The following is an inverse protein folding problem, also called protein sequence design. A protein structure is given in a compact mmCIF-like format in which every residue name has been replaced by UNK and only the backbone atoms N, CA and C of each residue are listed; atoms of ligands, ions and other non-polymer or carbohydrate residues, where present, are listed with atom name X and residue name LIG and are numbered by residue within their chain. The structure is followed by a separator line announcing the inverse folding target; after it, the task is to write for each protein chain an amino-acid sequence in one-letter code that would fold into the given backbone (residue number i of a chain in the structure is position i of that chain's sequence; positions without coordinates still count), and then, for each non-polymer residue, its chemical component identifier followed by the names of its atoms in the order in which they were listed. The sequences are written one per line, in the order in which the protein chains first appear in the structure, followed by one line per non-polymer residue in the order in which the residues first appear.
data_IF_095969642375
#
_entry.id   IF_095969642375
#
_cell.length_a   1.000
_cell.length_b   1.000
_cell.length_c   1.000
_cell.angle_alpha   90.00
_cell.angle_beta   90.00
_cell.angle_gamma   90.00
#
_symmetry.space_group_name_H-M   'P 1'
#
loop_
_entity.id
_entity.type
_entity.pdbx_description
1 polymer ?
#
# COMPACT_ATOMS: atom_id res chain seq x y z
N UNK A 1 -2.77 0.21 48.33
CA UNK A 1 -1.47 -0.64 48.07
C UNK A 1 -2.25 -1.64 46.86
N UNK A 2 -2.92 -2.71 47.29
CA UNK A 2 -3.32 -3.80 46.41
C UNK A 2 -4.10 -3.78 45.25
N UNK A 3 -4.71 -2.41 45.14
CA UNK A 3 -5.85 -1.76 43.96
C UNK A 3 -4.86 -1.44 42.81
N UNK A 4 -3.62 -1.25 43.25
CA UNK A 4 -2.84 -0.11 42.60
C UNK A 4 -2.38 -1.16 41.52
N UNK A 5 -1.49 -2.00 41.91
CA UNK A 5 -0.92 -3.34 41.38
C UNK A 5 -2.01 -3.94 40.52
N UNK A 6 -3.08 -4.25 40.71
CA UNK A 6 -4.16 -4.91 40.09
C UNK A 6 -3.95 -4.18 38.77
N UNK A 7 -4.35 -2.62 38.81
CA UNK A 7 -4.39 -1.83 38.03
C UNK A 7 -3.20 -2.04 36.79
N UNK A 8 -2.11 -1.76 37.33
CA UNK A 8 -0.94 -2.08 36.60
C UNK A 8 -0.63 -3.45 36.21
N UNK A 9 -0.87 -4.47 36.45
CA UNK A 9 -0.88 -5.70 36.00
C UNK A 9 -1.40 -5.90 35.03
N UNK A 10 -3.17 -5.16 34.86
CA UNK A 10 -4.44 -5.44 34.44
C UNK A 10 -3.98 -4.53 32.44
N UNK A 11 -3.74 -3.38 33.03
CA UNK A 11 -2.56 -2.89 32.15
C UNK A 11 -1.50 -2.79 31.51
N UNK A 12 -0.75 -3.92 32.48
CA UNK A 12 0.49 -4.40 31.41
C UNK A 12 -0.16 -5.78 30.47
N UNK A 13 -1.00 -6.28 30.69
CA UNK A 13 -1.52 -7.72 29.73
C UNK A 13 -2.26 -6.83 28.97
N UNK A 14 -3.10 -5.59 28.95
CA UNK A 14 -3.64 -5.01 27.84
C UNK A 14 -2.87 -4.98 27.06
N UNK A 15 -1.38 -4.02 27.46
CA UNK A 15 -0.32 -3.84 26.62
C UNK A 15 0.53 -4.85 25.66
N UNK A 16 0.75 -5.82 26.20
CA UNK A 16 1.35 -7.18 25.72
C UNK A 16 0.16 -7.60 24.89
N UNK A 17 -0.98 -7.52 25.31
CA UNK A 17 -2.11 -8.13 24.39
C UNK A 17 -2.18 -7.56 22.68
N UNK A 18 -2.03 -5.44 23.13
CA UNK A 18 -1.98 -4.87 21.77
C UNK A 18 -1.27 -5.07 20.78
N UNK A 19 0.55 -5.49 21.99
CA UNK A 19 1.66 -5.37 21.37
C UNK A 19 1.96 -6.66 20.45
N UNK A 20 1.24 -7.68 21.17
CA UNK A 20 1.16 -9.04 20.37
C UNK A 20 0.08 -8.74 18.82
N UNK A 21 -0.99 -8.30 19.13
CA UNK A 21 -1.66 -8.24 17.94
C UNK A 21 -1.17 -7.50 16.70
N UNK A 22 -0.34 -6.50 17.14
CA UNK A 22 0.26 -5.11 15.88
C UNK A 22 1.70 -6.00 15.49
N UNK A 23 2.18 -7.56 16.41
CA UNK A 23 3.39 -7.80 15.72
C UNK A 23 2.96 -8.89 14.92
N UNK A 24 1.92 -9.32 14.97
CA UNK A 24 0.72 -10.28 14.29
C UNK A 24 0.45 -9.52 12.59
N UNK A 25 0.27 -8.09 12.71
CA UNK A 25 -0.42 -7.38 11.71
C UNK A 25 0.79 -6.72 11.19
N UNK A 26 2.03 -6.48 11.70
CA UNK A 26 2.77 -5.93 10.94
C UNK A 26 4.08 -5.87 11.08
N UNK A 27 4.13 -7.19 11.98
CA UNK A 27 5.32 -7.82 12.22
C UNK A 27 6.50 -6.81 12.94
N UNK A 28 7.93 -7.27 13.06
CA UNK A 28 8.56 -6.70 14.55
C UNK A 28 8.86 -5.04 14.03
N UNK A 29 8.41 -4.52 15.26
CA UNK A 29 8.18 -2.91 15.77
C UNK A 29 9.89 -3.12 15.71
N UNK A 30 10.26 -1.36 14.93
CA UNK A 30 11.77 -0.74 15.16
C UNK A 30 11.10 0.66 15.39
N UNK A 31 12.12 1.46 15.93
CA UNK A 31 12.60 2.65 16.02
C UNK A 31 13.24 3.22 14.67
N UNK A 32 12.20 4.54 14.68
CA UNK A 32 13.26 5.72 13.57
C UNK A 32 13.39 7.07 14.03
N UNK A 33 14.54 7.60 13.83
CA UNK A 33 14.77 8.85 14.62
C UNK A 33 14.28 9.87 13.44
N UNK A 34 13.50 10.50 13.35
CA UNK A 34 13.36 11.62 12.01
C UNK A 34 13.37 13.17 12.63
N UNK A 35 14.70 14.56 11.99
CA UNK A 35 14.39 15.38 11.95
C UNK A 35 12.93 16.22 12.13
N UNK A 36 13.01 17.02 13.03
CA UNK A 36 11.22 17.73 13.21
C UNK A 36 10.92 17.96 11.38
N UNK A 37 11.81 18.92 10.33
CA UNK A 37 10.75 19.14 8.95
C UNK A 37 10.91 17.69 8.55
N UNK A 38 11.40 16.59 9.04
CA UNK A 38 11.42 15.01 7.96
C UNK A 38 9.65 14.59 8.33
N UNK A 39 9.57 14.98 9.79
CA UNK A 39 8.48 14.37 10.62
C UNK A 39 6.99 15.15 10.16
N UNK A 40 7.56 16.28 9.40
CA UNK A 40 6.19 17.38 9.07
C UNK A 40 6.19 17.24 7.72
N UNK A 41 6.82 17.25 6.78
CA UNK A 41 6.59 16.54 5.33
C UNK A 41 5.63 14.82 5.88
N UNK A 42 6.39 13.74 6.33
CA UNK A 42 5.45 12.51 6.46
C UNK A 42 4.00 12.95 6.80
N UNK A 43 3.77 13.80 7.71
CA UNK A 43 2.49 14.32 8.37
C UNK A 43 1.81 14.51 7.01
N UNK A 44 2.33 15.44 5.91
CA UNK A 44 1.35 15.76 5.26
C UNK A 44 1.52 14.45 4.01
N UNK A 45 2.05 14.01 3.59
CA UNK A 45 2.14 12.71 3.01
C UNK A 45 0.66 11.60 3.26
N UNK A 46 0.63 11.61 4.24
CA UNK A 46 -0.13 10.43 4.78
C UNK A 46 -1.77 10.71 4.32
N UNK A 47 -2.23 11.72 4.17
CA UNK A 47 -3.45 11.68 3.44
C UNK A 47 -3.33 11.07 2.08
N UNK A 48 -2.21 11.51 1.19
CA UNK A 48 -1.94 11.19 -0.02
C UNK A 48 -1.69 9.84 -0.31
N UNK A 49 -0.80 8.99 0.66
CA UNK A 49 -0.25 7.62 0.91
C UNK A 49 -1.52 6.37 0.91
N UNK A 50 -2.51 7.19 2.20
CA UNK A 50 -2.87 6.11 3.16
C UNK A 50 -4.30 5.79 2.39
N UNK A 51 -4.78 4.87 1.62
CA UNK A 51 -6.81 4.96 1.32
C UNK A 51 -7.24 4.86 2.87
N UNK A 52 -8.12 5.39 2.46
CA UNK A 52 -8.81 5.70 4.31
C UNK A 52 -8.95 3.99 4.72
N UNK A 53 -8.82 3.80 6.13
CA UNK A 53 -8.63 3.32 7.34
C UNK A 53 -9.51 4.40 8.16
N UNK A 54 -10.50 4.08 8.62
CA UNK A 54 -11.30 5.16 9.42
C UNK A 54 -11.35 5.07 10.43
N UNK A 55 -10.40 3.51 11.35
CA UNK A 55 -10.42 3.29 12.58
C UNK A 55 -8.92 3.67 13.20
N UNK A 56 -7.83 3.67 12.31
CA UNK A 56 -5.98 3.40 12.72
C UNK A 56 -6.23 4.32 13.19
N UNK A 57 -5.50 4.36 14.36
CA UNK A 57 -4.35 5.27 14.90
C UNK A 57 -2.97 5.59 14.45
N UNK A 58 -2.66 7.33 14.87
CA UNK A 58 -1.92 8.04 14.47
C UNK A 58 -0.19 7.22 14.00
N UNK A 59 0.04 6.27 15.38
CA UNK A 59 0.82 5.66 14.65
C UNK A 59 1.01 4.61 13.58
N UNK A 60 -0.15 4.08 13.47
CA UNK A 60 -0.28 3.07 12.37
C UNK A 60 -0.41 4.05 11.10
N UNK A 61 -1.33 5.02 11.31
CA UNK A 61 -1.23 5.77 9.85
C UNK A 61 0.09 6.23 9.56
N UNK A 62 1.29 6.53 10.52
CA UNK A 62 2.39 6.68 10.25
C UNK A 62 3.15 5.33 9.65
N UNK A 63 3.26 4.42 9.94
CA UNK A 63 4.04 3.26 9.56
C UNK A 63 3.31 2.89 8.51
N UNK A 64 2.06 3.26 8.36
CA UNK A 64 1.65 2.21 6.49
C UNK A 64 1.97 3.36 5.72
N UNK A 65 1.88 4.81 5.98
CA UNK A 65 2.58 5.70 5.13
C UNK A 65 4.45 5.53 4.58
N UNK A 66 5.20 5.58 5.73
CA UNK A 66 6.48 4.89 5.41
C UNK A 66 6.67 3.59 5.10
N UNK A 67 5.38 2.17 5.27
CA UNK A 67 5.88 1.41 4.13
C UNK A 67 5.00 1.60 2.85
N UNK A 68 4.54 2.06 2.46
CA UNK A 68 4.15 2.56 1.47
C UNK A 68 5.09 3.43 0.67
N UNK A 69 5.69 4.52 1.41
CA UNK A 69 7.07 5.18 0.65
C UNK A 69 8.20 4.23 0.45
N UNK A 70 8.21 3.13 0.83
CA UNK A 70 9.38 2.01 0.84
C UNK A 70 9.29 1.58 -0.12
N UNK A 71 7.78 0.91 -0.30
CA UNK A 71 7.45 0.01 -1.52
C UNK A 71 7.78 0.79 -2.85
N UNK A 72 6.83 1.92 -2.80
CA UNK A 72 7.47 3.20 -3.66
C UNK A 72 8.76 3.43 -4.36
N UNK A 73 9.75 3.26 -3.13
CA UNK A 73 11.06 3.52 -3.82
C UNK A 73 11.68 2.13 -4.47
N UNK A 74 11.17 1.21 -3.94
CA UNK A 74 11.78 0.16 -4.21
C UNK A 74 11.13 -0.25 -5.52
N UNK A 75 9.72 -0.41 -5.84
CA UNK A 75 9.35 -0.40 -7.36
C UNK A 75 9.99 0.80 -8.10
N UNK A 76 10.22 1.78 -7.71
CA UNK A 76 10.76 2.68 -8.96
C UNK A 76 12.25 2.56 -8.77
N UNK A 77 13.28 2.11 -8.44
CA UNK A 77 14.18 2.02 -8.27
C UNK A 77 15.06 0.21 -8.47
N UNK A 78 14.05 -0.41 -7.71
CA UNK A 78 14.63 -1.78 -7.63
C UNK A 78 14.13 -2.76 -8.51
N UNK A 79 12.81 -2.97 -8.79
CA UNK A 79 11.90 -3.83 -9.40
C UNK A 79 11.92 -3.72 -10.84
N UNK A 80 12.90 -4.95 -11.45
CA UNK A 80 13.18 -5.16 -13.02
C UNK A 80 11.95 -4.98 -13.44
N UNK A 81 11.46 -4.92 -14.85
CA UNK A 81 10.98 -4.54 -15.81
C UNK A 81 11.10 -4.45 -17.45
N UNK A 82 11.24 -6.13 -17.71
CA UNK A 82 11.83 -6.27 -18.94
C UNK A 82 10.94 -6.31 -19.70
N UNK A 83 9.83 -6.89 -19.75
CA UNK A 83 8.46 -7.18 -20.47
C UNK A 83 7.48 -6.05 -20.52
N UNK A 84 7.02 -5.92 -21.58
CA UNK A 84 5.88 -5.07 -22.10
C UNK A 84 4.78 -4.90 -21.09
N UNK A 85 4.62 -5.96 -20.68
CA UNK A 85 2.99 -6.24 -19.86
C UNK A 85 3.43 -5.43 -18.46
N UNK A 86 4.84 -6.01 -17.80
CA UNK A 86 5.22 -5.11 -16.79
C UNK A 86 5.50 -3.87 -16.75
N UNK A 87 5.83 -3.24 -17.78
CA UNK A 87 6.11 -1.66 -18.06
C UNK A 87 4.72 -1.23 -18.21
N UNK A 88 3.86 -1.65 -19.12
CA UNK A 88 2.61 -1.13 -18.72
C UNK A 88 1.59 -1.03 -17.90
N UNK A 89 1.65 -2.26 -16.73
CA UNK A 89 1.15 -2.57 -15.85
C UNK A 89 1.67 -1.28 -14.40
N UNK A 90 3.39 -0.99 -14.59
CA UNK A 90 3.72 0.18 -13.79
C UNK A 90 3.41 1.42 -14.41
N UNK A 91 3.39 1.37 -15.86
CA UNK A 91 2.63 2.76 -16.08
C UNK A 91 1.57 2.96 -15.47
N UNK A 92 -0.05 2.30 -15.61
CA UNK A 92 -0.90 2.36 -15.32
C UNK A 92 -1.02 2.55 -13.70
N UNK A 93 -0.43 2.06 -13.01
CA UNK A 93 0.21 1.76 -11.38
C UNK A 93 0.52 3.56 -11.56
N UNK A 94 1.32 3.99 -12.07
CA UNK A 94 1.94 5.53 -11.75
C UNK A 94 0.86 6.10 -12.05
N UNK A 95 -0.31 6.18 -13.21
CA UNK A 95 -1.21 7.25 -13.93
C UNK A 95 -2.57 7.14 -12.89
N UNK A 96 -2.40 5.87 -12.11
CA UNK A 96 -3.93 5.73 -10.90
C UNK A 96 -2.89 6.27 -9.46
N UNK A 97 -1.42 6.05 -9.25
CA UNK A 97 -1.25 6.82 -8.00
C UNK A 97 -1.42 8.63 -8.22
N UNK A 98 -0.73 9.20 -9.41
CA UNK A 98 -1.20 10.27 -9.75
C UNK A 98 -2.56 11.02 -9.57
N UNK A 99 -3.45 10.44 -10.34
CA UNK A 99 -4.65 10.74 -10.50
C UNK A 99 -5.32 10.90 -8.97
N UNK A 100 -4.66 9.62 -7.96
CA UNK A 100 -5.33 9.52 -6.30
C UNK A 100 -4.43 10.89 -6.03
N UNK A 101 -3.68 10.80 -6.25
CA UNK A 101 -2.98 12.16 -5.42
C UNK A 101 -2.95 13.59 -5.75
N UNK A 102 -3.72 13.76 -7.01
CA UNK A 102 -4.87 15.01 -7.26
C UNK A 102 -6.27 14.72 -6.40
N UNK A 103 -6.53 13.82 -5.92
CA UNK A 103 -7.28 14.12 -5.26
C UNK A 103 -8.90 12.91 -5.65
N UNK A 104 -8.70 12.61 -6.73
CA UNK A 104 -9.69 11.70 -7.46
C UNK A 104 -9.73 10.79 -6.33
N UNK A 105 -11.70 10.09 -6.50
CA UNK A 105 -12.18 9.05 -6.10
C UNK A 105 -11.75 7.72 -7.35
N UNK A 106 -11.87 6.75 -6.59
CA UNK A 106 -11.42 5.50 -7.13
C UNK A 106 -12.82 5.19 -8.37
N UNK A 107 -13.81 5.50 -8.04
CA UNK A 107 -14.91 5.20 -8.96
C UNK A 107 -14.64 6.44 -10.44
N UNK A 108 -14.00 7.92 -10.40
CA UNK A 108 -13.84 8.53 -11.22
C UNK A 108 -12.36 8.26 -11.97
N UNK A 109 -11.55 7.75 -11.42
CA UNK A 109 -10.24 6.61 -12.10
C UNK A 109 -10.61 6.23 -12.75
N UNK A 110 -11.70 5.06 -12.41
CA UNK A 110 -12.04 3.79 -13.16
C UNK A 110 -12.94 4.26 -14.47
N UNK A 111 -13.53 5.31 -14.20
CA UNK A 111 -14.67 6.26 -15.61
C UNK A 111 -13.52 6.60 -16.61
N UNK A 112 -12.87 7.41 -16.34
CA UNK A 112 -11.18 7.97 -17.18
C UNK A 112 -10.69 6.69 -17.57
N UNK A 113 -10.00 5.57 -16.78
CA UNK A 113 -9.64 4.61 -17.63
C UNK A 113 -10.50 3.73 -18.80
N UNK A 114 -11.80 3.60 -18.34
CA UNK A 114 -12.32 3.02 -19.44
C UNK A 114 -12.69 3.65 -20.63
N UNK A 115 -13.04 5.09 -20.82
CA UNK A 115 -12.96 5.93 -21.85
C UNK A 115 -11.99 6.32 -22.42
N UNK A 116 -10.62 5.90 -22.14
CA UNK A 116 -9.16 5.71 -22.57
C UNK A 116 -9.02 4.55 -23.17
N UNK A 117 -9.85 3.42 -23.10
CA UNK A 117 -10.03 1.93 -23.68
C UNK A 117 -8.33 1.30 -22.51
N UNK A 118 -8.59 1.41 -21.23
CA UNK A 118 -6.90 0.99 -20.90
C UNK A 118 -7.26 -0.59 -20.85
N UNK A 119 -6.37 -1.28 -20.87
CA UNK A 119 -6.64 -2.97 -20.68
C UNK A 119 -6.49 -2.62 -19.41
N UNK A 120 -6.77 -3.95 -18.50
CA UNK A 120 -6.81 -4.01 -17.15
C UNK A 120 -5.63 -5.27 -17.05
N UNK A 121 -4.78 -5.18 -16.05
CA UNK A 121 -3.55 -5.89 -15.67
C UNK A 121 -4.22 -6.71 -14.62
N UNK A 122 -4.56 -7.80 -14.68
CA UNK A 122 -4.38 -9.15 -14.18
C UNK A 122 -3.73 -10.14 -13.84
N UNK A 123 -3.84 -10.24 -12.31
CA UNK A 123 -2.57 -11.65 -12.19
C UNK A 123 -3.45 -12.48 -12.12
N UNK A 124 -2.73 -13.75 -12.50
CA UNK A 124 -2.90 -15.03 -12.00
C UNK A 124 -1.74 -15.78 -11.31
N UNK A 125 -2.38 -15.73 -10.05
CA UNK A 125 -1.68 -16.35 -9.10
C UNK A 125 -0.76 -18.08 -8.94
N UNK A 126 -1.78 -18.61 -9.75
CA UNK A 126 -1.30 -20.06 -10.07
C UNK A 126 -0.38 -20.38 -11.00
N UNK A 127 0.38 -19.51 -11.93
CA UNK A 127 1.26 -19.33 -12.89
C UNK A 127 2.06 -18.29 -12.49
N UNK A 128 1.71 -17.38 -11.95
CA UNK A 128 2.63 -16.31 -11.55
C UNK A 128 3.10 -15.16 -12.62
N UNK A 129 1.80 -14.71 -13.24
CA UNK A 129 1.99 -14.20 -14.58
C UNK A 129 1.21 -12.95 -14.71
N UNK A 130 1.42 -12.47 -15.35
CA UNK A 130 0.03 -10.35 -15.67
C UNK A 130 -0.12 -11.14 -17.13
N UNK A 131 -1.30 -10.71 -17.03
CA UNK A 131 -2.56 -10.80 -18.73
C UNK A 131 -2.86 -9.39 -18.62
N UNK A 132 -3.40 -8.97 -19.69
CA UNK A 132 -3.63 -7.46 -19.87
C UNK A 132 -5.16 -7.85 -21.19
N UNK A 133 -6.12 -7.88 -20.42
CA UNK A 133 -7.75 -7.94 -20.21
C UNK A 133 -8.18 -6.47 -20.49
N UNK A 134 -9.35 -7.00 -22.18
CA UNK A 134 -10.78 -6.33 -21.87
C UNK A 134 -11.35 -5.90 -21.18
N UNK A 135 -12.27 -5.08 -20.36
CA UNK A 135 -13.18 -4.73 -19.43
C UNK A 135 -13.19 -3.55 -18.93
N UNK A 136 -14.44 -3.33 -17.99
CA UNK A 136 -14.58 -2.51 -17.17
C UNK A 136 -14.19 -2.10 -16.20
N UNK A 137 -12.76 -1.19 -16.22
CA UNK A 137 -12.60 -0.85 -15.04
C UNK A 137 -13.67 -0.62 -13.61
N UNK A 138 -13.68 -1.01 -13.01
CA UNK A 138 -14.38 -0.35 -11.65
C UNK A 138 -13.43 -0.36 -10.16
N UNK A 139 -13.88 0.25 -9.20
CA UNK A 139 -13.15 0.89 -7.86
C UNK A 139 -12.30 0.05 -7.49
N UNK A 140 -12.79 -1.44 -7.65
CA UNK A 140 -11.68 -2.78 -6.74
C UNK A 140 -10.57 -2.51 -7.92
N UNK A 141 -10.84 -2.94 -9.21
CA UNK A 141 -9.46 -2.72 -9.57
C UNK A 141 -8.74 -2.02 -9.30
N UNK A 142 -8.94 -0.25 -9.40
CA UNK A 142 -8.21 1.07 -8.93
C UNK A 142 -7.98 0.49 -7.62
N UNK A 143 -7.87 -0.09 -6.86
CA UNK A 143 -7.53 -0.34 -5.53
C UNK A 143 -6.94 -1.20 -5.49
N UNK A 144 -7.06 -2.77 -5.93
CA UNK A 144 -5.88 -3.17 -6.43
C UNK A 144 -4.44 -2.67 -6.84
N UNK A 145 -4.58 -2.15 -8.06
CA UNK A 145 -3.71 -1.34 -8.71
C UNK A 145 -2.74 -0.53 -8.00
N UNK A 146 -3.53 0.43 -6.92
CA UNK A 146 -3.04 1.28 -6.14
C UNK A 146 -1.89 0.73 -5.32
N UNK A 147 -2.15 -1.17 -4.78
CA UNK A 147 -1.59 -1.36 -3.80
C UNK A 147 -0.18 -1.62 -4.63
N UNK A 148 1.14 -0.91 -4.28
CA UNK A 148 2.22 -0.91 -4.43
C UNK A 148 3.05 -2.31 -4.41
N UNK A 149 3.13 -2.56 -3.19
CA UNK A 149 3.00 -3.82 -2.60
C UNK A 149 2.78 -5.51 -3.20
N UNK A 150 1.37 -4.88 -3.99
CA UNK A 150 0.97 -6.27 -4.60
C UNK A 150 1.21 -5.95 -6.36
N UNK A 151 1.75 -4.11 -6.61
CA UNK A 151 2.08 -4.49 -8.10
C UNK A 151 4.08 -4.65 -8.08
N UNK A 152 4.32 -4.95 -7.16
CA UNK A 152 6.08 -5.35 -6.60
C UNK A 152 5.67 -6.69 -6.89
N UNK A 153 4.86 -7.56 -6.20
CA UNK A 153 4.38 -9.07 -6.29
C UNK A 153 4.24 -9.64 -7.91
N UNK A 154 3.55 -8.81 -8.57
CA UNK A 154 2.57 -8.71 -9.89
C UNK A 154 4.21 -9.08 -11.03
N UNK A 155 4.25 -7.53 -10.76
CA UNK A 155 5.84 -7.25 -11.65
C UNK A 155 6.92 -8.36 -11.38
N UNK A 156 7.59 -8.33 -10.05
CA UNK A 156 8.44 -10.05 -9.68
C UNK A 156 8.08 -11.01 -9.95
N UNK A 157 6.94 -11.61 -9.79
CA UNK A 157 7.01 -12.81 -10.66
C UNK A 157 6.26 -13.09 -12.00
N UNK A 158 5.93 -11.94 -12.42
CA UNK A 158 5.93 -11.84 -13.94
C UNK A 158 7.41 -12.08 -14.91
N UNK A 159 8.57 -11.02 -14.40
CA UNK A 159 9.19 -11.24 -14.67
C UNK A 159 10.04 -12.50 -14.26
N UNK A 160 10.11 -13.45 -13.61
CA UNK A 160 10.52 -14.51 -13.05
C UNK A 160 10.47 -15.75 -13.62
N UNK A 161 9.00 -15.65 -14.70
CA UNK A 161 8.24 -16.38 -15.50
C UNK A 161 8.04 -16.62 -16.76
N UNK A 162 8.71 -15.19 -17.46
CA UNK A 162 8.82 -15.35 -18.86
C UNK A 162 10.03 -16.19 -19.27
#
# INVERSE_FOLDING_TARGET
MENEDKKRLQNRQRQEKRQGNLKRRYGKAFSLNFKETTMERLLKIIPQTIVRKNEESITVKRSLAVTELINRYYLENTVPRDSEISITTYELYCKVRDMRISGKISQKIAEELNEAGQLIPVFDNDIGRISLEEGTWNSRDILAISDTNKVIQMIESNEQHQ
#
